data_IF_426366528135
#
_entry.id   IF_426366528135
#
_cell.length_a   1.000
_cell.length_b   1.000
_cell.length_c   1.000
_cell.angle_alpha   90.00
_cell.angle_beta   90.00
_cell.angle_gamma   90.00
#
_symmetry.space_group_name_H-M   'P 1'
#
loop_
_entity.id
_entity.type
_entity.pdbx_description
1 polymer ?
#
# COMPACT_ATOMS: atom_id res chain seq x y z
N UNK A 1 -26.44 -6.66 -13.74
CA UNK A 1 -26.87 -6.43 -12.57
C UNK A 1 -25.94 -5.28 -11.16
N UNK A 2 -27.08 -4.12 -11.39
CA UNK A 2 -26.19 -3.17 -10.65
C UNK A 2 -25.80 -3.72 -9.20
N UNK A 3 -24.62 -3.15 -8.96
CA UNK A 3 -24.42 -3.71 -7.46
C UNK A 3 -23.33 -2.84 -6.63
N UNK A 4 -23.18 -2.65 -5.94
CA UNK A 4 -22.86 -1.50 -4.88
C UNK A 4 -21.15 -1.58 -4.23
N UNK A 5 -20.13 -1.09 -4.73
CA UNK A 5 -18.59 -1.28 -3.91
C UNK A 5 -19.10 0.39 -3.24
N UNK A 6 -19.10 0.15 -1.73
CA UNK A 6 -18.18 0.89 -0.66
C UNK A 6 -17.01 1.29 -0.66
N UNK A 7 -16.39 2.48 -0.29
CA UNK A 7 -15.34 2.98 0.26
C UNK A 7 -15.09 4.12 1.00
N UNK A 8 -14.42 3.14 2.19
CA UNK A 8 -13.96 3.83 3.64
C UNK A 8 -13.21 4.44 3.67
N UNK A 9 -12.60 5.66 3.73
CA UNK A 9 -11.29 6.56 3.61
C UNK A 9 -11.58 7.05 2.33
N UNK A 10 -12.71 7.25 1.73
CA UNK A 10 -12.71 8.11 0.43
C UNK A 10 -12.23 9.62 0.36
N UNK A 11 -11.65 9.97 1.68
CA UNK A 11 -11.31 11.29 1.29
C UNK A 11 -9.55 10.86 0.92
N UNK A 12 -8.86 9.75 1.15
CA UNK A 12 -7.80 9.95 0.28
C UNK A 12 -7.84 10.31 -1.50
N UNK A 13 -8.20 11.23 -1.68
CA UNK A 13 -8.60 11.23 -3.16
C UNK A 13 -8.07 11.21 -4.30
N UNK A 14 -6.85 11.15 -4.26
CA UNK A 14 -5.65 10.47 -5.50
C UNK A 14 -5.96 9.33 -5.33
N UNK A 15 -6.16 9.06 -4.55
CA UNK A 15 -5.86 6.92 -4.61
C UNK A 15 -7.65 6.28 -5.00
N UNK A 16 -8.58 7.71 -3.74
CA UNK A 16 -9.95 6.70 -4.50
C UNK A 16 -10.36 7.59 -5.79
N UNK A 17 -9.94 8.01 -6.35
CA UNK A 17 -10.04 8.69 -7.71
C UNK A 17 -9.23 7.56 -8.55
N UNK A 18 -8.40 7.14 -8.39
CA UNK A 18 -7.48 6.47 -8.94
C UNK A 18 -7.87 4.79 -9.03
N UNK A 19 -8.96 4.39 -7.71
CA UNK A 19 -9.56 2.92 -7.83
C UNK A 19 -10.58 3.39 -8.67
N UNK A 20 -11.78 4.81 -8.46
CA UNK A 20 -12.57 4.61 -9.30
C UNK A 20 -12.38 4.29 -10.40
N UNK A 21 -11.54 5.20 -11.49
CA UNK A 21 -11.31 5.29 -12.81
C UNK A 21 -10.75 3.98 -13.30
N UNK A 22 -9.50 3.60 -12.55
CA UNK A 22 -9.45 1.94 -12.72
C UNK A 22 -10.78 0.99 -12.63
N UNK A 23 -11.58 0.80 -12.01
CA UNK A 23 -12.84 -0.45 -11.67
C UNK A 23 -13.84 0.23 -12.84
N UNK A 24 -13.60 1.01 -13.57
CA UNK A 24 -14.70 1.39 -14.69
C UNK A 24 -14.15 1.23 -15.95
N UNK A 25 -12.78 1.09 -15.93
CA UNK A 25 -12.33 0.60 -17.36
C UNK A 25 -12.79 -0.88 -17.17
N UNK A 26 -13.34 -1.54 -16.29
CA UNK A 26 -13.84 -2.64 -16.62
C UNK A 26 -15.42 -3.05 -16.68
N UNK A 27 -15.46 -3.35 -18.31
CA UNK A 27 -17.13 -2.88 -19.04
C UNK A 27 -17.72 -3.61 -18.07
N UNK A 28 -18.18 -4.47 -17.30
CA UNK A 28 -19.37 -4.74 -16.41
C UNK A 28 -19.91 -4.45 -15.51
N UNK A 29 -18.29 -3.16 -15.03
CA UNK A 29 -18.73 -2.24 -13.82
C UNK A 29 -18.99 -1.21 -14.25
N UNK A 30 -19.24 -0.59 -15.20
CA UNK A 30 -20.08 0.33 -15.53
C UNK A 30 -21.30 1.17 -15.07
N UNK A 31 -22.12 0.17 -14.67
CA UNK A 31 -23.37 0.39 -14.26
C UNK A 31 -23.54 -0.24 -12.90
N UNK A 32 -22.80 0.40 -12.08
CA UNK A 32 -22.73 0.20 -10.56
C UNK A 32 -22.77 1.42 -9.69
N UNK A 33 -23.27 0.87 -8.25
CA UNK A 33 -23.13 2.58 -7.71
C UNK A 33 -21.64 2.31 -6.69
N UNK A 34 -20.90 3.68 -6.81
CA UNK A 34 -19.52 3.83 -5.56
C UNK A 34 -20.32 4.78 -4.72
N UNK A 35 -20.25 3.63 -3.15
CA UNK A 35 -20.73 4.65 -1.90
C UNK A 35 -19.41 5.20 -0.86
N UNK A 36 -19.16 6.02 -0.99
CA UNK A 36 -18.03 7.11 -0.27
C UNK A 36 -18.61 7.23 0.41
N UNK A 37 -17.59 7.18 1.82
CA UNK A 37 -17.41 7.52 3.39
C UNK A 37 -16.04 8.16 3.98
N UNK A 38 -16.17 8.86 4.21
CA UNK A 38 -14.94 9.37 5.38
C UNK A 38 -15.68 10.41 6.40
N UNK A 39 -14.51 10.19 7.16
CA UNK A 39 -14.79 10.90 8.81
C UNK A 39 -14.64 12.56 8.48
N UNK A 40 -13.82 13.34 7.38
CA UNK A 40 -13.62 14.18 7.00
C UNK A 40 -14.80 14.83 5.62
N UNK A 41 -15.89 15.52 6.34
CA UNK A 41 -16.58 16.19 5.40
C UNK A 41 -15.96 16.91 3.94
N UNK A 42 -14.84 17.61 4.31
CA UNK A 42 -14.10 18.26 3.67
C UNK A 42 -13.96 17.67 2.26
N UNK A 43 -13.04 16.63 2.82
CA UNK A 43 -12.24 15.50 1.86
C UNK A 43 -13.58 15.08 1.00
N UNK A 44 -14.52 14.42 2.04
CA UNK A 44 -15.76 13.57 0.20
C UNK A 44 -16.35 14.29 0.15
N UNK A 45 -16.54 15.54 0.31
CA UNK A 45 -16.99 17.06 -0.69
C UNK A 45 -16.42 16.73 -2.09
N UNK A 46 -15.01 17.04 -1.34
CA UNK A 46 -13.91 17.28 -2.85
C UNK A 46 -14.00 16.33 -3.61
N UNK A 47 -13.59 14.73 -3.19
CA UNK A 47 -13.28 13.42 -3.41
C UNK A 47 -14.70 13.69 -4.67
N UNK A 48 -16.02 13.76 -4.18
CA UNK A 48 -17.54 13.49 -4.22
C UNK A 48 -17.55 14.19 -5.93
N UNK A 49 -17.27 15.53 -6.21
CA UNK A 49 -17.03 16.45 -6.81
C UNK A 49 -15.87 15.92 -8.11
N UNK A 50 -14.89 15.75 -7.91
CA UNK A 50 -13.83 15.13 -8.71
C UNK A 50 -14.94 13.86 -9.67
N UNK A 51 -15.28 12.90 -8.52
CA UNK A 51 -15.87 11.60 -9.25
C UNK A 51 -17.41 11.86 -10.45
N UNK A 52 -18.15 12.56 -9.61
CA UNK A 52 -19.11 13.33 -10.71
C UNK A 52 -18.88 13.61 -11.71
N UNK A 53 -17.95 14.76 -11.75
CA UNK A 53 -17.28 15.06 -13.30
C UNK A 53 -16.46 14.01 -13.89
N UNK A 54 -15.75 12.98 -13.90
CA UNK A 54 -15.59 11.87 -14.56
C UNK A 54 -16.83 11.33 -15.14
N UNK A 55 -17.88 11.03 -14.28
CA UNK A 55 -19.45 10.27 -14.63
C UNK A 55 -20.10 11.13 -15.77
N UNK A 56 -19.98 12.48 -15.73
CA UNK A 56 -20.65 13.57 -16.35
C UNK A 56 -19.69 13.70 -17.46
N UNK A 57 -18.21 13.91 -17.69
CA UNK A 57 -17.70 13.98 -19.40
C UNK A 57 -17.43 12.57 -20.07
N UNK A 58 -18.03 11.92 -19.10
CA UNK A 58 -17.57 10.28 -19.82
C UNK A 58 -18.89 9.87 -19.89
N UNK A 59 -20.27 10.81 -19.57
CA UNK A 59 -21.27 9.89 -19.81
C UNK A 59 -22.00 8.72 -18.93
N UNK A 60 -20.97 8.17 -18.18
CA UNK A 60 -21.42 7.02 -17.80
C UNK A 60 -22.74 6.95 -17.00
N UNK A 61 -22.90 5.77 -16.87
CA UNK A 61 -24.49 5.07 -16.05
C UNK A 61 -23.96 5.00 -14.21
N UNK A 62 -22.77 4.93 -13.60
CA UNK A 62 -22.11 4.66 -12.66
C UNK A 62 -22.90 5.76 -11.79
N UNK A 63 -23.83 5.37 -10.43
CA UNK A 63 -23.92 6.14 -9.35
C UNK A 63 -22.94 6.41 -8.70
N UNK A 64 -22.43 7.32 -7.92
CA UNK A 64 -21.48 7.98 -7.16
C UNK A 64 -22.47 8.91 -5.96
N UNK A 65 -22.48 8.13 -4.67
CA UNK A 65 -23.12 8.86 -3.41
C UNK A 65 -21.86 8.88 -2.37
N UNK A 66 -22.25 9.91 -1.71
CA UNK A 66 -21.14 10.42 -0.47
C UNK A 66 -21.79 10.21 0.58
N UNK A 67 -21.13 10.07 2.16
CA UNK A 67 -22.38 10.33 3.24
C UNK A 67 -20.90 9.72 4.48
N UNK A 68 -20.67 10.82 5.18
CA UNK A 68 -20.28 10.78 6.42
C UNK A 68 -20.91 9.35 7.48
N UNK A 69 -22.06 9.01 7.40
CA UNK A 69 -22.55 7.45 8.15
C UNK A 69 -21.86 6.28 7.02
N UNK A 70 -20.86 5.74 8.01
CA UNK A 70 -20.87 4.65 6.88
C UNK A 70 -21.07 4.00 6.98
N UNK A 71 -22.50 3.38 7.92
CA UNK A 71 -23.25 2.46 8.01
C UNK A 71 -24.01 2.80 6.48
N UNK A 72 -24.35 3.35 6.46
CA UNK A 72 -25.46 4.12 4.97
C UNK A 72 -24.32 3.52 3.81
N UNK A 73 -23.21 3.87 3.77
CA UNK A 73 -22.25 3.85 2.78
C UNK A 73 -21.70 1.99 2.61
N UNK A 74 -22.28 1.54 3.23
CA UNK A 74 -21.88 0.11 3.29
C UNK A 74 -23.27 -0.98 2.73
N UNK A 75 -24.60 -0.35 3.38
CA UNK A 75 -26.05 -1.12 3.27
C UNK A 75 -25.77 -1.49 2.26
N UNK A 76 -26.25 -3.03 1.83
CA UNK A 76 -26.11 -3.63 0.47
C UNK A 76 -24.87 -3.74 -0.50
N UNK A 77 -23.59 -3.38 0.25
CA UNK A 77 -22.21 -3.28 -0.09
C UNK A 77 -21.86 -4.54 -0.96
N UNK A 78 -21.74 -4.89 -2.20
CA UNK A 78 -21.27 -6.19 -2.47
C UNK A 78 -19.42 -6.33 -2.20
N UNK A 79 -19.08 -4.85 -2.43
CA UNK A 79 -17.48 -4.72 -2.52
C UNK A 79 -17.23 -3.76 -1.40
N UNK A 80 -16.63 -3.89 -0.17
CA UNK A 80 -15.99 -2.72 0.49
C UNK A 80 -14.73 -2.65 0.34
N UNK A 81 -13.86 -1.40 0.05
CA UNK A 81 -12.58 -0.98 0.37
C UNK A 81 -12.42 -0.13 0.82
N UNK A 82 -11.24 -0.26 1.90
CA UNK A 82 -11.01 0.03 3.08
C UNK A 82 -9.50 1.44 3.03
N UNK A 83 -9.53 2.68 2.80
CA UNK A 83 -8.01 3.37 2.22
C UNK A 83 -7.71 4.25 3.23
N UNK A 84 -8.20 3.50 4.38
CA UNK A 84 -8.11 4.89 5.50
C UNK A 84 -6.42 4.79 6.35
N UNK A 85 -6.35 6.07 7.01
CA UNK A 85 -5.42 6.96 7.77
C UNK A 85 -5.60 6.60 9.24
N UNK A 86 -6.00 5.92 10.09
CA UNK A 86 -6.27 5.88 11.32
C UNK A 86 -5.66 7.15 12.31
N UNK A 87 -6.03 8.33 12.51
CA UNK A 87 -5.27 9.29 13.25
C UNK A 87 -4.79 10.42 12.35
N UNK A 88 -4.66 10.41 11.12
CA UNK A 88 -4.68 11.19 10.09
C UNK A 88 -2.81 10.93 10.19
N UNK A 89 -2.09 12.30 9.79
CA UNK A 89 -1.03 12.55 9.49
C UNK A 89 -0.39 13.14 10.94
N UNK A 90 -1.83 13.55 11.86
CA UNK A 90 -0.79 14.00 12.94
C UNK A 90 -0.40 12.74 14.04
N UNK A 91 -1.24 12.05 14.24
CA UNK A 91 -0.64 10.58 15.20
C UNK A 91 0.23 9.82 14.41
N UNK A 92 0.17 10.02 13.65
CA UNK A 92 1.59 9.47 12.05
C UNK A 92 2.72 10.06 12.59
N UNK A 93 2.51 11.41 12.62
CA UNK A 93 3.92 12.34 13.08
C UNK A 93 4.60 11.65 14.53
N UNK A 94 4.18 11.07 15.76
CA UNK A 94 3.77 10.59 16.85
C UNK A 94 4.53 9.36 16.55
N UNK A 95 3.98 8.27 15.88
CA UNK A 95 4.29 7.19 15.26
C UNK A 95 5.83 7.19 14.44
N UNK A 96 6.40 8.40 14.22
CA UNK A 96 7.92 8.42 13.96
C UNK A 96 8.22 8.94 15.08
N UNK A 97 8.00 10.00 15.38
CA UNK A 97 8.44 11.08 16.61
C UNK A 97 8.92 10.19 17.78
N UNK A 98 8.08 9.53 18.14
CA UNK A 98 8.02 9.12 19.47
C UNK A 98 9.44 7.90 19.48
N UNK A 99 9.37 7.19 18.96
CA UNK A 99 10.29 6.10 18.47
C UNK A 99 11.80 7.16 18.15
N UNK A 100 11.96 7.74 17.66
CA UNK A 100 12.86 8.81 16.92
C UNK A 100 13.55 9.08 18.80
N UNK A 101 12.61 9.56 19.32
CA UNK A 101 13.30 10.31 20.60
C UNK A 101 13.93 9.18 21.68
N UNK A 102 13.83 7.74 21.36
CA UNK A 102 14.32 7.17 22.24
C UNK A 102 15.69 5.81 20.92
N UNK A 103 15.98 6.60 20.04
CA UNK A 103 16.86 6.46 19.79
C UNK A 103 16.47 5.29 18.30
N UNK A 104 15.21 5.11 18.12
CA UNK A 104 14.35 4.10 17.42
C UNK A 104 14.34 4.78 15.44
N UNK A 105 15.07 4.69 15.23
CA UNK A 105 14.93 5.32 13.27
C UNK A 105 13.89 4.54 12.68
N UNK A 106 13.36 5.44 12.06
CA UNK A 106 12.34 4.39 10.87
C UNK A 106 12.26 5.81 9.70
N UNK A 107 11.65 5.06 8.75
CA UNK A 107 11.67 5.75 7.39
C UNK A 107 10.29 5.59 6.90
N UNK A 108 9.50 4.71 7.11
CA UNK A 108 7.92 4.40 7.11
C UNK A 108 7.08 4.44 8.34
N UNK A 109 7.68 3.32 8.86
CA UNK A 109 7.26 2.95 10.42
C UNK A 109 5.51 3.25 10.44
N UNK A 110 5.14 2.32 9.45
CA UNK A 110 3.66 2.25 9.61
C UNK A 110 2.92 0.77 9.26
N UNK A 111 4.12 -0.06 9.23
CA UNK A 111 3.97 -1.72 9.12
C UNK A 111 4.53 -2.18 10.40
N UNK A 112 5.89 -2.18 10.34
CA UNK A 112 6.20 -2.65 11.89
C UNK A 112 6.91 -2.13 12.77
N UNK A 113 8.08 -2.36 12.80
CA UNK A 113 8.31 -1.61 14.29
C UNK A 113 7.66 -0.97 15.14
N UNK A 114 8.40 0.07 16.59
CA UNK A 114 7.52 0.92 17.11
C UNK A 114 6.25 1.73 16.69
N UNK A 115 6.62 2.63 15.72
CA UNK A 115 5.34 3.29 15.14
C UNK A 115 4.37 2.34 14.53
N UNK A 116 5.07 1.20 13.17
CA UNK A 116 4.14 0.47 13.00
C UNK A 116 2.95 -0.56 14.18
N UNK A 117 3.53 -1.04 15.15
CA UNK A 117 2.90 -1.81 16.48
C UNK A 117 2.26 -0.40 17.20
N UNK A 118 2.34 0.62 17.37
CA UNK A 118 1.49 2.09 17.59
C UNK A 118 0.33 2.28 16.83
N UNK A 119 0.39 2.02 15.53
CA UNK A 119 -0.75 2.41 14.15
C UNK A 119 -0.95 1.00 13.93
N UNK A 120 -0.95 0.05 14.31
CA UNK A 120 -1.39 -1.17 14.62
C UNK A 120 -2.28 -1.30 15.61
N UNK A 121 -2.12 -0.64 16.85
CA UNK A 121 -2.77 -0.85 18.29
C UNK A 121 -3.96 0.25 17.76
N UNK A 122 -3.77 1.29 17.31
CA UNK A 122 -4.84 2.35 16.98
C UNK A 122 -5.59 1.93 16.04
N UNK A 123 -5.81 0.60 14.90
CA UNK A 123 -6.44 0.74 13.64
C UNK A 123 -7.23 -0.57 14.26
N UNK A 124 -6.82 -1.75 14.89
CA UNK A 124 -7.48 -3.23 15.03
C UNK A 124 -8.76 -2.75 15.74
N UNK A 125 -9.21 -1.96 16.53
CA UNK A 125 -10.21 -1.89 17.04
C UNK A 125 -11.02 -0.84 15.77
N UNK A 126 -10.97 0.10 15.16
CA UNK A 126 -11.71 0.47 13.79
C UNK A 126 -12.10 -0.63 12.58
N UNK A 127 -10.94 -1.48 12.62
CA UNK A 127 -11.51 -2.54 11.63
C UNK A 127 -12.23 -3.43 12.01
N UNK A 128 -12.32 -3.67 13.09
CA UNK A 128 -13.47 -4.62 14.34
C UNK A 128 -14.59 -3.95 14.08
N UNK A 129 -14.38 -2.63 13.82
CA UNK A 129 -15.78 -1.91 14.04
C UNK A 129 -16.29 -1.64 12.75
N UNK A 130 -15.63 -1.59 11.49
CA UNK A 130 -16.04 -1.82 10.23
C UNK A 130 -16.03 -2.94 10.01
N UNK A 131 -15.75 -4.32 10.36
CA UNK A 131 -16.37 -5.93 10.39
C UNK A 131 -17.53 -5.82 10.84
N UNK A 132 -18.10 -5.16 12.26
CA UNK A 132 -19.10 -5.29 12.76
C UNK A 132 -20.47 -4.40 11.43
N UNK A 133 -20.24 -3.65 10.88
CA UNK A 133 -20.98 -2.93 10.69
C UNK A 133 -21.18 -3.62 9.33
N UNK A 134 -20.26 -4.17 8.41
CA UNK A 134 -20.11 -5.10 7.24
C UNK A 134 -20.73 -6.15 7.97
N UNK A 135 -20.86 -6.96 8.26
CA UNK A 135 -21.70 -7.63 9.06
C UNK A 135 -23.20 -7.73 8.97
N UNK A 136 -23.55 -6.65 9.58
CA UNK A 136 -24.80 -6.11 9.74
C UNK A 136 -25.48 -5.05 8.83
N UNK A 137 -25.09 -4.77 7.62
CA UNK A 137 -25.81 -3.74 6.72
C UNK A 137 -25.19 -4.41 4.99
N UNK A 138 -23.99 -5.27 5.15
CA UNK A 138 -23.77 -5.23 3.29
C UNK A 138 -23.95 -6.38 3.17
N UNK A 139 -24.19 -7.24 1.70
CA UNK A 139 -24.58 -8.10 1.21
C UNK A 139 -23.51 -9.40 1.74
N UNK A 140 -24.65 -10.74 2.16
CA UNK A 140 -24.22 -11.85 2.88
C UNK A 140 -22.33 -12.18 2.61
N UNK A 141 -21.99 -12.51 0.86
CA UNK A 141 -21.25 -12.72 0.41
C UNK A 141 -20.00 -11.69 0.22
N UNK A 142 -20.03 -10.76 0.55
CA UNK A 142 -19.08 -9.32 0.77
C UNK A 142 -17.64 -9.26 0.82
N UNK A 143 -16.99 -9.39 -0.03
CA UNK A 143 -15.66 -8.85 0.03
C UNK A 143 -15.01 -7.48 0.76
N UNK A 144 -14.22 -7.93 1.65
CA UNK A 144 -13.49 -6.49 1.75
C UNK A 144 -12.27 -6.77 1.59
N UNK A 145 -11.89 -5.64 0.65
CA UNK A 145 -10.41 -5.51 0.09
C UNK A 145 -9.72 -4.26 1.03
N UNK A 146 -8.91 -4.32 1.50
CA UNK A 146 -7.97 -3.57 2.78
C UNK A 146 -6.72 -3.44 2.17
N UNK A 147 -6.57 -1.74 1.45
CA UNK A 147 -5.33 -1.20 1.47
C UNK A 147 -4.56 -0.81 2.67
N UNK A 148 -5.43 -0.49 4.13
CA UNK A 148 -4.72 0.37 4.71
C UNK A 148 -3.56 -0.19 5.51
N UNK A 149 -2.18 0.16 5.68
CA UNK A 149 -1.71 -0.37 6.77
C UNK A 149 -1.86 -0.17 8.59
N UNK A 150 -1.00 -1.11 8.93
CA UNK A 150 -0.35 -1.73 8.72
C UNK A 150 -1.45 -3.51 8.02
N UNK A 151 -0.53 -3.56 7.16
CA UNK A 151 -1.97 -4.48 6.36
C UNK A 151 -2.30 -5.52 6.85
N UNK A 152 -0.51 -6.57 6.66
CA UNK A 152 -0.78 -7.58 7.83
C UNK A 152 -1.76 -8.04 9.15
N UNK A 153 -1.37 -6.82 9.92
CA UNK A 153 -2.20 -7.15 11.16
C UNK A 153 -3.95 -6.46 11.15
N UNK A 154 -3.91 -5.48 10.00
CA UNK A 154 -5.53 -5.03 10.03
C UNK A 154 -6.06 -6.10 9.06
N UNK A 155 -5.76 -6.56 8.01
CA UNK A 155 -6.20 -8.38 7.43
C UNK A 155 -7.07 -9.50 8.16
N UNK A 156 -5.40 -9.33 9.24
CA UNK A 156 -5.51 -10.56 10.07
C UNK A 156 -6.21 -10.48 11.08
N UNK A 157 -6.72 -9.40 11.69
CA UNK A 157 -7.71 -8.75 12.99
C UNK A 157 -9.52 -8.94 11.98
N UNK A 158 -9.37 -8.78 10.71
CA UNK A 158 -10.64 -8.19 10.42
C UNK A 158 -10.81 -10.20 9.92
N UNK A 159 -9.79 -11.12 9.44
CA UNK A 159 -10.73 -12.43 8.91
C UNK A 159 -10.81 -13.20 10.38
N UNK A 160 -9.18 -13.14 11.38
CA UNK A 160 -9.83 -14.23 12.67
C UNK A 160 -10.76 -13.63 13.68
N UNK A 161 -10.72 -11.87 13.64
CA UNK A 161 -11.27 -11.86 14.98
C UNK A 161 -13.15 -11.06 14.31
N UNK A 162 -12.88 -10.29 13.37
CA UNK A 162 -13.43 -9.72 12.55
C UNK A 162 -14.67 -10.77 11.75
N UNK A 163 -14.04 -11.79 11.43
CA UNK A 163 -15.19 -13.06 10.85
C UNK A 163 -15.38 -12.38 9.32
N UNK A 164 -14.49 -11.72 8.75
CA UNK A 164 -15.35 -11.10 7.36
C UNK A 164 -14.08 -11.72 6.10
N UNK A 165 -14.58 -12.15 5.01
CA UNK A 165 -14.22 -12.47 3.76
C UNK A 165 -13.18 -11.30 3.52
N UNK A 166 -11.96 -11.20 3.97
CA UNK A 166 -11.19 -10.27 3.58
C UNK A 166 -9.51 -10.70 2.88
N UNK A 167 -8.95 -9.65 1.76
CA UNK A 167 -7.79 -9.49 1.28
C UNK A 167 -7.33 -8.54 1.41
N UNK A 168 -5.74 -8.60 1.59
CA UNK A 168 -4.99 -7.39 1.96
C UNK A 168 -4.66 -7.36 0.12
N UNK A 169 -4.80 -5.74 0.16
CA UNK A 169 -4.11 -5.88 -1.48
C UNK A 169 -2.77 -4.46 -1.17
N UNK A 170 -1.49 -4.50 -1.70
CA UNK A 170 -0.15 -3.75 -1.84
C UNK A 170 -0.06 -3.55 -3.08
N UNK A 171 0.99 -2.89 -3.52
CA UNK A 171 1.49 -2.75 -4.93
C UNK A 171 3.17 -2.86 -5.08
N UNK A 172 3.78 -3.17 -3.97
CA UNK A 172 5.13 -3.55 -3.75
C UNK A 172 5.77 -4.53 -4.88
N UNK A 173 5.22 -5.60 -5.48
CA UNK A 173 5.43 -6.77 -6.38
C UNK A 173 5.89 -6.24 -7.74
N UNK A 174 5.15 -5.29 -8.00
CA UNK A 174 4.54 -4.86 -9.11
C UNK A 174 6.16 -3.43 -10.14
N UNK A 175 6.09 -3.16 -8.80
CA UNK A 175 7.66 -2.23 -8.90
C UNK A 175 8.57 -2.85 -8.77
N UNK A 176 8.65 -4.10 -8.09
CA UNK A 176 10.69 -4.74 -7.58
C UNK A 176 10.25 -5.36 -9.03
N UNK A 177 8.80 -5.75 -9.98
CA UNK A 177 9.06 -6.97 -11.08
C UNK A 177 9.62 -5.71 -12.23
N UNK A 178 9.43 -4.55 -12.39
CA UNK A 178 9.77 -3.43 -13.23
C UNK A 178 11.02 -3.40 -13.27
N UNK A 179 11.48 -3.02 -11.68
CA UNK A 179 13.41 -2.94 -11.79
C UNK A 179 14.05 -4.10 -12.03
N UNK A 180 13.37 -5.53 -11.67
CA UNK A 180 14.25 -6.32 -12.53
C UNK A 180 14.18 -6.81 -13.83
N UNK A 181 13.24 -6.39 -14.34
CA UNK A 181 13.07 -6.60 -16.09
C UNK A 181 14.00 -5.36 -16.28
N UNK A 182 13.96 -4.10 -16.38
CA UNK A 182 15.21 -2.88 -16.47
C UNK A 182 16.00 -3.29 -16.21
N UNK A 183 16.56 -3.92 -15.28
CA UNK A 183 18.35 -4.33 -15.12
C UNK A 183 18.60 -5.65 -15.72
N UNK A 184 18.07 -6.26 -16.47
CA UNK A 184 18.18 -7.35 -17.33
C UNK A 184 18.04 -7.06 -18.40
N UNK A 185 17.68 -5.86 -19.18
CA UNK A 185 17.20 -5.59 -20.10
C UNK A 185 16.17 -5.93 -20.53
N UNK A 186 14.90 -6.27 -20.41
CA UNK A 186 13.56 -6.92 -20.91
C UNK A 186 12.98 -5.71 -21.58
N UNK A 187 12.23 -6.46 -22.67
CA UNK A 187 11.67 -5.04 -23.31
C UNK A 187 10.44 -4.99 -23.42
N UNK A 188 9.83 -5.77 -22.58
CA UNK A 188 8.52 -5.84 -21.74
C UNK A 188 8.55 -6.42 -20.29
N UNK A 189 7.63 -6.21 -19.63
CA UNK A 189 7.43 -6.63 -18.12
C UNK A 189 7.15 -8.11 -18.41
N UNK A 190 6.24 -8.13 -19.33
CA UNK A 190 5.88 -9.31 -20.19
C UNK A 190 7.13 -10.51 -20.36
N UNK A 191 8.00 -10.35 -20.78
CA UNK A 191 8.83 -11.49 -20.69
C UNK A 191 9.70 -11.64 -19.36
N UNK A 192 8.88 -11.77 -17.89
CA UNK A 192 9.68 -11.51 -16.71
C UNK A 192 8.43 -12.70 -15.99
N UNK A 193 9.09 -13.92 -15.76
CA UNK A 193 7.48 -14.35 -15.35
C UNK A 193 8.54 -14.56 -13.83
N UNK A 194 7.73 -14.85 -12.62
CA UNK A 194 7.93 -14.39 -11.48
C UNK A 194 7.10 -15.63 -10.59
N UNK A 195 7.46 -15.56 -8.81
CA UNK A 195 7.09 -16.49 -8.30
C UNK A 195 7.40 -15.53 -7.13
N UNK A 196 6.49 -14.80 -6.14
CA UNK A 196 6.64 -14.19 -4.91
C UNK A 196 6.30 -14.76 -3.84
N UNK A 197 6.67 -14.55 -2.49
CA UNK A 197 6.20 -15.25 -1.67
C UNK A 197 6.94 -14.73 -0.32
N UNK A 198 5.58 -14.70 0.74
CA UNK A 198 6.26 -13.64 1.87
C UNK A 198 4.95 -13.19 2.78
N UNK A 199 5.14 -11.98 3.49
CA UNK A 199 3.76 -11.42 4.26
C UNK A 199 4.08 -9.64 3.29
N UNK A 200 2.62 -8.74 4.04
CA UNK A 200 3.09 -7.07 3.73
C UNK A 200 4.42 -6.67 3.31
N UNK A 201 4.42 -6.18 2.84
CA UNK A 201 6.15 -5.51 2.92
C UNK A 201 7.91 -6.13 3.18
N UNK A 202 7.65 -7.53 2.94
CA UNK A 202 8.62 -8.89 3.56
C UNK A 202 8.08 -9.70 3.08
N UNK A 203 8.17 -9.45 1.28
CA UNK A 203 8.02 -10.32 0.05
C UNK A 203 9.05 -10.64 -0.90
N UNK A 204 9.33 -11.69 -1.10
CA UNK A 204 10.66 -12.20 -1.68
C UNK A 204 10.40 -12.54 -3.18
N UNK A 205 11.20 -12.22 -4.02
CA UNK A 205 10.89 -13.14 -5.89
C UNK A 205 11.68 -14.27 -5.50
N UNK A 206 11.06 -15.20 -5.17
CA UNK A 206 11.56 -16.91 -5.08
C UNK A 206 11.62 -18.11 -6.46
N UNK A 207 11.27 -17.43 -7.67
CA UNK A 207 11.29 -18.08 -9.12
C UNK A 207 11.53 -16.65 -9.62
N UNK A 208 12.46 -16.65 -10.81
CA UNK A 208 12.09 -15.50 -11.78
C UNK A 208 12.96 -16.09 -12.84
N UNK A 209 12.14 -15.63 -14.05
CA UNK A 209 12.34 -16.11 -15.51
C UNK A 209 12.21 -15.04 -16.69
N UNK A 210 13.22 -14.63 -17.64
CA UNK A 210 13.72 -14.15 -18.13
C UNK A 210 13.35 -14.55 -19.50
N UNK A 211 12.70 -14.71 -20.45
CA UNK A 211 12.10 -15.49 -21.43
C UNK A 211 12.21 -17.07 -21.30
N UNK A 212 11.62 -17.68 -20.24
CA UNK A 212 11.14 -18.68 -19.74
C UNK A 212 13.07 -19.47 -19.19
N UNK A 213 14.10 -18.38 -19.33
CA UNK A 213 15.10 -18.74 -18.84
C UNK A 213 15.25 -18.27 -16.95
N UNK A 214 15.69 -19.63 -16.33
CA UNK A 214 16.07 -18.91 -14.96
C UNK A 214 16.93 -17.95 -14.94
N UNK A 215 16.72 -17.10 -13.94
CA UNK A 215 17.66 -15.93 -13.94
C UNK A 215 18.02 -16.22 -12.46
N UNK A 216 19.36 -16.59 -12.23
CA UNK A 216 20.23 -16.87 -11.04
C UNK A 216 20.57 -15.89 -10.20
N UNK A 217 20.96 -16.29 -8.95
CA UNK A 217 21.56 -14.64 -8.05
C UNK A 217 22.24 -14.05 -8.41
N UNK A 218 23.72 -14.86 -9.21
CA UNK A 218 25.12 -13.94 -9.36
C UNK A 218 24.67 -12.80 -10.44
N UNK A 219 24.14 -13.27 -11.54
CA UNK A 219 23.67 -12.89 -12.75
C UNK A 219 22.40 -11.54 -12.41
N UNK A 220 21.89 -11.51 -11.16
CA UNK A 220 20.47 -10.66 -10.82
C UNK A 220 21.51 -9.39 -10.16
N UNK A 221 22.49 -10.20 -9.08
CA UNK A 221 23.42 -9.49 -8.47
C UNK A 221 24.12 -8.38 -9.53
N UNK A 222 24.91 -9.09 -10.23
CA UNK A 222 25.61 -8.35 -11.22
C UNK A 222 24.73 -7.61 -12.36
N UNK A 223 23.19 -7.43 -12.72
CA UNK A 223 22.62 -6.51 -13.44
C UNK A 223 22.25 -5.62 -12.35
N UNK A 224 21.62 -5.74 -11.15
CA UNK A 224 21.54 -4.54 -10.66
C UNK A 224 23.04 -3.64 -10.12
N UNK A 225 24.49 -4.08 -10.29
CA UNK A 225 26.08 -3.66 -9.38
C UNK A 225 25.87 -2.96 -10.93
N UNK A 226 25.77 -3.23 -12.38
CA UNK A 226 25.87 -2.43 -13.55
C UNK A 226 24.90 -1.09 -13.75
N UNK A 227 23.77 -1.47 -13.27
CA UNK A 227 22.27 -0.25 -13.43
C UNK A 227 22.98 1.02 -13.08
N UNK A 228 23.11 1.80 -13.62
CA UNK A 228 23.45 3.35 -13.42
C UNK A 228 22.80 3.95 -12.24
N UNK A 229 21.72 3.77 -12.07
CA UNK A 229 20.87 4.29 -11.08
C UNK A 229 20.42 3.24 -10.03
N UNK A 230 20.17 2.47 -10.12
CA UNK A 230 19.67 0.89 -9.09
C UNK A 230 20.92 0.37 -7.82
N UNK A 231 22.45 0.71 -9.06
CA UNK A 231 23.70 0.50 -7.87
C UNK A 231 23.52 1.56 -7.29
N UNK A 232 23.26 2.49 -6.86
CA UNK A 232 23.20 3.48 -6.02
C UNK A 232 22.13 3.47 -5.00
N UNK A 233 20.95 3.51 -5.56
CA UNK A 233 19.71 3.72 -5.36
C UNK A 233 18.93 2.75 -4.21
N UNK A 234 19.46 1.16 -4.25
CA UNK A 234 19.11 0.03 -4.25
C UNK A 234 19.82 -0.98 -3.49
N UNK A 235 21.05 -0.02 -2.76
CA UNK A 235 22.39 -0.86 -2.13
C UNK A 235 21.83 -1.82 -1.02
N UNK A 236 20.58 -1.33 0.18
CA UNK A 236 20.43 -1.99 1.02
C UNK A 236 19.78 -3.46 0.21
N UNK A 237 18.33 -3.46 -0.88
CA UNK A 237 18.27 -4.75 -1.44
C UNK A 237 19.50 -5.45 -2.09
N UNK A 238 20.13 -4.86 -2.71
CA UNK A 238 21.41 -5.79 -3.47
C UNK A 238 22.17 -6.62 -2.34
N UNK A 239 22.61 -6.06 -1.15
CA UNK A 239 23.09 -6.62 -0.03
C UNK A 239 22.39 -7.85 0.58
N UNK A 240 21.32 -7.08 0.95
CA UNK A 240 20.42 -8.43 1.16
C UNK A 240 19.87 -9.43 -0.03
N UNK A 241 20.27 -9.47 -1.23
CA UNK A 241 20.24 -10.09 -2.55
C UNK A 241 21.13 -11.42 -2.63
N UNK A 242 22.44 -10.52 -1.91
CA UNK A 242 23.67 -10.75 -1.76
C UNK A 242 23.51 -11.72 -0.85
N UNK A 243 23.22 -11.49 -0.12
CA UNK A 243 22.97 -12.54 2.01
C UNK A 243 22.22 -13.50 1.39
N UNK A 244 20.70 -13.52 1.14
CA UNK A 244 19.69 -14.43 1.43
C UNK A 244 19.56 -15.03 -0.09
N UNK A 245 20.10 -14.54 -1.42
CA UNK A 245 19.79 -15.44 -2.69
C UNK A 245 18.33 -15.03 -3.11
N UNK A 246 17.68 -14.27 -2.67
CA UNK A 246 16.58 -13.57 -3.43
C UNK A 246 16.05 -12.06 -3.14
N UNK A 247 15.63 -11.37 -3.97
CA UNK A 247 15.63 -9.78 -4.30
C UNK A 247 14.41 -9.85 -3.33
N UNK A 248 13.77 -8.63 -2.46
CA UNK A 248 12.29 -8.13 -1.76
C UNK A 248 11.93 -7.22 -2.90
N UNK A 249 10.83 -7.33 -2.40
CA UNK A 249 9.90 -6.61 -3.14
C UNK A 249 9.46 -5.09 -2.67
N UNK A 250 10.27 -4.75 -1.69
CA UNK A 250 10.06 -3.60 -1.31
C UNK A 250 11.06 -2.69 -1.14
N UNK A 251 11.26 -1.41 -1.66
CA UNK A 251 12.03 -0.31 -1.27
C UNK A 251 12.95 -0.29 -0.12
N UNK A 252 14.01 -0.25 -0.32
CA UNK A 252 15.35 0.55 0.84
C UNK A 252 14.01 0.36 2.49
N UNK A 253 13.47 1.28 2.04
CA UNK A 253 12.21 2.38 3.52
C UNK A 253 11.91 1.09 4.13
N UNK A 254 10.52 0.56 3.78
CA UNK A 254 10.22 -0.51 4.13
C UNK A 254 11.29 -1.60 4.70
N UNK A 255 11.95 -2.22 3.86
CA UNK A 255 12.96 -3.37 3.83
C UNK A 255 14.00 -3.44 5.32
N UNK A 256 14.74 -1.56 5.38
CA UNK A 256 15.38 -1.53 6.50
C UNK A 256 14.78 -1.63 7.82
N UNK A 257 13.32 -1.60 8.04
CA UNK A 257 12.34 -1.60 9.49
C UNK A 257 12.27 -3.09 9.58
N UNK A 258 12.65 -4.13 8.61
CA UNK A 258 12.41 -5.22 8.83
C UNK A 258 13.81 -6.00 9.01
N UNK A 259 14.95 -5.50 9.38
CA UNK A 259 16.13 -5.92 9.23
C UNK A 259 17.18 -5.33 10.25
N UNK A 260 17.50 -5.92 11.20
CA UNK A 260 18.43 -5.32 12.26
C UNK A 260 19.62 -4.69 12.20
N UNK A 261 20.05 -4.80 10.96
CA UNK A 261 21.41 -4.56 10.57
C UNK A 261 21.27 -2.80 10.00
N UNK A 262 20.38 -2.40 9.71
CA UNK A 262 20.39 -1.13 8.58
C UNK A 262 20.40 -0.20 9.55
N UNK A 263 19.55 -0.08 10.31
CA UNK A 263 18.97 0.99 10.85
C UNK A 263 19.45 1.52 12.26
N UNK A 264 20.06 0.20 12.84
CA UNK A 264 20.24 0.07 14.24
C UNK A 264 21.94 0.82 14.55
N UNK A 265 22.62 1.25 13.51
CA UNK A 265 24.21 2.07 13.96
C UNK A 265 24.03 3.62 13.32
N UNK A 266 23.39 4.95 13.77
CA UNK A 266 23.68 6.02 13.25
C UNK A 266 24.67 6.26 12.10
N UNK A 267 25.78 6.08 12.77
CA UNK A 267 26.90 6.01 11.60
C UNK A 267 27.15 5.04 10.10
N UNK A 268 26.25 4.08 10.38
CA UNK A 268 25.70 2.98 9.30
C UNK A 268 25.09 3.39 8.27
N UNK A 269 24.30 4.10 8.83
CA UNK A 269 22.55 4.41 8.21
C UNK A 269 22.81 4.76 6.35
N UNK A 270 23.72 5.87 6.41
CA UNK A 270 24.21 6.75 5.10
C UNK A 270 24.88 5.48 4.17
N UNK A 271 25.49 4.76 4.58
CA UNK A 271 25.93 3.82 3.71
C UNK A 271 24.91 2.46 3.31
N UNK A 272 23.35 2.77 3.58
CA UNK A 272 22.56 2.03 3.12
C UNK A 272 21.37 2.42 2.21
N UNK A 273 21.33 3.44 2.71
CA UNK A 273 20.56 4.54 2.41
C UNK A 273 20.12 5.72 0.98
N UNK A 274 19.96 6.01 0.10
CA UNK A 274 20.01 7.23 -0.64
C UNK A 274 19.17 8.40 -0.56
N UNK A 275 19.43 9.95 -0.24
CA UNK A 275 18.97 10.82 0.09
C UNK A 275 17.93 11.36 -1.45
N UNK A 276 18.06 10.77 -2.29
CA UNK A 276 17.51 11.06 -3.77
C UNK A 276 15.86 11.48 -3.91
N UNK A 277 15.06 10.31 -3.09
CA UNK A 277 14.01 10.07 -2.61
C UNK A 277 13.60 9.71 -1.42
N UNK A 278 12.62 10.02 -0.92
CA UNK A 278 12.18 9.46 0.62
C UNK A 278 12.29 8.00 0.83
N UNK A 279 11.94 7.05 -0.73
CA UNK A 279 11.24 6.37 -0.39
C UNK A 279 12.87 4.94 -0.02
N UNK A 280 14.06 5.35 -0.58
CA UNK A 280 15.09 5.28 -0.17
C UNK A 280 15.99 5.16 0.79
N UNK A 281 15.10 5.45 2.01
CA UNK A 281 15.45 5.11 3.16
C UNK A 281 15.48 6.28 4.30
N UNK A 282 15.63 7.45 3.84
CA UNK A 282 15.13 8.77 4.36
C UNK A 282 14.40 8.60 5.32
N UNK A 283 15.28 8.82 7.13
CA UNK A 283 14.26 9.26 8.67
C UNK A 283 13.35 9.87 8.94
N UNK A 284 12.31 9.02 9.02
CA UNK A 284 10.57 9.63 8.64
C UNK A 284 10.43 10.38 7.19
N UNK A 285 10.97 9.74 6.19
CA UNK A 285 10.93 9.92 5.10
C UNK A 285 9.43 9.75 4.36
N UNK A 286 8.96 9.23 4.31
CA UNK A 286 7.34 8.99 4.44
C UNK A 286 6.18 10.23 4.65
N UNK A 287 6.32 10.28 5.94
CA UNK A 287 6.24 11.24 6.88
C UNK A 287 6.15 12.77 6.54
N UNK A 288 7.61 13.21 5.64
CA UNK A 288 7.98 14.08 5.14
C UNK A 288 6.90 14.37 3.75
N UNK A 289 7.30 13.69 3.15
CA UNK A 289 6.65 13.02 2.01
C UNK A 289 5.05 13.51 1.98
N UNK A 290 4.46 12.53 2.85
CA UNK A 290 2.94 12.57 2.58
C UNK A 290 2.39 13.87 3.46
N UNK A 291 3.38 14.56 4.34
CA UNK A 291 3.12 16.13 4.64
C UNK A 291 3.35 17.26 3.66
N UNK A 292 4.15 17.04 2.85
CA UNK A 292 4.31 17.84 2.16
C UNK A 292 3.32 17.86 0.54
N UNK A 293 3.22 16.88 0.25
CA UNK A 293 2.07 16.32 -1.00
C UNK A 293 0.69 16.41 0.07
N UNK A 294 0.34 17.39 1.06
CA UNK A 294 -1.13 17.35 1.35
C UNK A 294 -1.80 18.81 1.47
N UNK A 295 -0.74 19.95 0.69
CA UNK A 295 -0.85 21.26 0.49
C UNK A 295 -1.62 21.61 -0.55
N UNK A 296 -3.47 21.06 -0.16
CA UNK A 296 -4.47 21.36 -1.16
C UNK A 296 -5.58 22.13 -0.51
#
# INVERSE_FOLDING_TARGET
MSFKIAIIGAGSVGFTKKLFTDILCVPEFKDIEFALTDVSEHNLQMIKAILDRIVEANRLPTRVTATTDRRKALEGARYVISCVRVGGLEAYADDIRIPLKYGIDQCVGDTICAGGILYGQRNIPVILDFCKDIREVAETNVKFLNYANPMAMNTWAAIEYGKVDTVGLCHGVQHGAEQIAEVLGAKSTQELDYVCSGINHQTWFIDLRLNGRPIGKDELVAAFEAHPVYSRQEKLRIDVLKRFGVYSTESNGHLSEYLPWYRKRPDEITRWIDMSDWIHGETGGYLRYSTATRNW
#
